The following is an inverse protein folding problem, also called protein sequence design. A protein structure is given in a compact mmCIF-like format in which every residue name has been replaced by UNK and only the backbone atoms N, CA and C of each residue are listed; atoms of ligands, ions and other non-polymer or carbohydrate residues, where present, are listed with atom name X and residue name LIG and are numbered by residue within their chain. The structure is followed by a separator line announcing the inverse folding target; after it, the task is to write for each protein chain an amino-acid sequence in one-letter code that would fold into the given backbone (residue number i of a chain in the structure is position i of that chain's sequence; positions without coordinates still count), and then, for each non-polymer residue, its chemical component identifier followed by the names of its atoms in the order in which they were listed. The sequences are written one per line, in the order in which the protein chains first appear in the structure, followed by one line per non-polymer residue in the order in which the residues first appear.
data_IF_981465766188
#
_entry.id   IF_981465766188
#
_cell.length_a   1.000
_cell.length_b   1.000
_cell.length_c   1.000
_cell.angle_alpha   90.00
_cell.angle_beta   90.00
_cell.angle_gamma   90.00
#
_symmetry.space_group_name_H-M   'P 1'
#
loop_
_entity.id
_entity.type
_entity.pdbx_description
1 polymer ?
#
# COMPACT_ATOMS: atom_id res chain seq x y z
N UNK A 1 -13.62 21.22 -0.47
CA UNK A 1 -12.34 20.57 -0.40
C UNK A 1 -12.99 18.94 0.30
N UNK A 2 -12.75 18.07 -0.40
CA UNK A 2 -12.56 17.12 -0.04
C UNK A 2 -11.26 16.33 1.36
N UNK A 3 -12.08 16.60 2.35
CA UNK A 3 -11.23 16.48 3.74
C UNK A 3 -10.90 14.74 3.85
N UNK A 4 -9.93 14.56 4.63
CA UNK A 4 -9.36 13.09 5.03
C UNK A 4 -9.34 13.10 6.85
N UNK A 5 -10.27 13.86 7.22
CA UNK A 5 -10.61 13.59 8.80
C UNK A 5 -11.05 12.69 9.01
N UNK A 6 -11.65 11.48 8.62
CA UNK A 6 -12.02 10.15 8.46
C UNK A 6 -10.94 8.52 7.67
N UNK A 7 -9.77 8.98 7.15
CA UNK A 7 -8.93 8.60 6.91
C UNK A 7 -7.82 8.40 8.10
N UNK A 8 -7.56 6.90 8.09
CA UNK A 8 -6.47 6.33 8.66
C UNK A 8 -4.94 5.88 7.24
N UNK A 9 -4.03 6.89 7.95
CA UNK A 9 -3.25 6.89 6.61
C UNK A 9 -1.63 5.27 7.70
N UNK A 10 -1.31 4.95 6.72
CA UNK A 10 -0.27 3.84 7.81
C UNK A 10 0.94 3.79 6.79
N UNK A 11 1.96 3.86 7.26
CA UNK A 11 3.01 3.99 6.95
C UNK A 11 4.47 3.07 7.41
N UNK A 12 4.43 1.95 6.52
CA UNK A 12 5.20 0.85 7.50
C UNK A 12 6.76 1.31 7.09
N UNK A 13 7.70 1.82 8.01
CA UNK A 13 9.14 2.13 7.87
C UNK A 13 9.94 1.45 8.00
N UNK A 14 11.45 1.25 7.70
CA UNK A 14 12.71 0.55 7.91
C UNK A 14 13.71 1.11 7.67
N UNK A 15 14.57 1.81 8.61
CA UNK A 15 15.59 3.00 7.78
C UNK A 15 14.89 3.54 7.00
N UNK A 16 14.07 4.54 7.72
CA UNK A 16 13.96 5.66 6.69
C UNK A 16 14.56 7.07 7.07
N UNK A 17 15.16 7.29 7.12
CA UNK A 17 15.61 8.39 8.05
C UNK A 17 16.01 9.63 6.91
N UNK A 18 16.37 9.27 5.59
CA UNK A 18 16.90 10.32 4.72
C UNK A 18 15.38 10.60 3.98
N UNK A 19 14.04 10.17 4.26
CA UNK A 19 12.94 10.29 3.83
C UNK A 19 12.25 10.96 3.89
N UNK A 20 11.93 10.07 5.62
CA UNK A 20 10.83 10.53 6.15
C UNK A 20 9.96 11.88 6.47
N UNK A 21 11.31 12.45 6.98
CA UNK A 21 11.30 13.90 6.97
C UNK A 21 10.70 14.62 5.88
N UNK A 22 10.54 14.43 4.76
CA UNK A 22 10.08 15.17 4.02
C UNK A 22 8.59 14.26 3.83
N UNK A 23 8.07 13.40 4.11
CA UNK A 23 7.09 12.68 3.84
C UNK A 23 5.91 13.14 4.72
N UNK A 24 6.74 12.89 6.18
CA UNK A 24 5.57 13.74 6.98
C UNK A 24 5.38 14.75 7.02
N UNK A 25 6.71 15.75 6.50
CA UNK A 25 6.17 17.09 6.47
C UNK A 25 5.02 17.72 5.09
N UNK A 26 5.13 16.67 4.37
CA UNK A 26 3.97 16.66 3.56
C UNK A 26 2.79 16.62 3.83
N UNK A 27 2.69 15.60 4.85
CA UNK A 27 1.29 14.70 5.17
C UNK A 27 0.08 16.21 5.97
N UNK A 28 1.27 17.50 6.58
CA UNK A 28 0.79 18.10 7.50
C UNK A 28 -0.57 19.25 6.73
N UNK A 29 -0.52 19.17 5.36
CA UNK A 29 -1.30 19.64 4.32
C UNK A 29 -2.46 18.88 4.57
N UNK A 30 -2.21 18.06 4.95
CA UNK A 30 -3.91 17.06 5.03
C UNK A 30 -4.44 16.87 6.27
N UNK A 31 -5.44 17.03 6.38
CA UNK A 31 -6.29 16.82 7.79
C UNK A 31 -6.32 15.08 7.91
N UNK A 32 -5.69 14.58 7.90
CA UNK A 32 -6.00 13.14 8.49
C UNK A 32 -6.52 12.93 9.65
N UNK A 33 -7.41 11.83 9.62
CA UNK A 33 -7.91 11.58 11.16
C UNK A 33 -6.58 10.63 11.88
N UNK A 34 -5.69 10.12 11.82
CA UNK A 34 -4.18 9.71 12.36
C UNK A 34 -3.74 9.28 10.88
N UNK A 35 -2.51 9.38 11.69
CA UNK A 35 -1.18 8.89 10.42
C UNK A 35 -0.17 7.98 11.21
N UNK A 36 -0.15 6.38 11.11
CA UNK A 36 0.29 5.59 11.41
C UNK A 36 1.68 5.06 11.14
N UNK A 37 2.79 5.24 11.88
CA UNK A 37 3.98 4.72 11.11
C UNK A 37 4.09 3.40 12.16
N UNK A 38 4.53 2.18 11.32
CA UNK A 38 4.83 0.77 11.84
C UNK A 38 6.38 0.46 11.48
N UNK A 39 7.06 0.59 12.30
CA UNK A 39 8.52 0.90 12.31
C UNK A 39 8.67 -0.43 12.44
N UNK A 40 9.41 -1.35 11.10
CA UNK A 40 10.35 -2.42 11.64
C UNK A 40 11.37 -2.41 12.36
N UNK A 41 11.42 -2.14 13.59
CA UNK A 41 13.20 -1.76 14.21
C UNK A 41 14.40 -1.13 13.61
N UNK A 42 14.06 0.02 12.94
CA UNK A 42 14.97 0.69 12.56
C UNK A 42 16.11 0.79 13.52
N UNK A 43 16.96 0.97 12.90
CA UNK A 43 18.54 1.31 13.51
C UNK A 43 19.21 2.79 13.44
N UNK A 44 18.44 3.86 12.59
CA UNK A 44 18.69 4.78 12.27
C UNK A 44 17.58 5.94 12.89
N UNK A 45 17.52 7.14 12.73
CA UNK A 45 16.86 8.15 12.93
C UNK A 45 15.80 7.99 12.69
N UNK A 46 15.06 7.38 12.06
CA UNK A 46 13.29 7.13 11.56
C UNK A 46 12.27 7.15 12.83
N UNK A 47 12.67 6.34 13.72
CA UNK A 47 11.83 6.45 15.06
C UNK A 47 11.71 8.45 15.77
N UNK A 48 12.97 8.50 15.52
CA UNK A 48 12.93 10.02 15.85
C UNK A 48 12.45 11.36 14.69
N UNK A 49 12.85 11.13 13.99
CA UNK A 49 12.19 12.03 12.79
C UNK A 49 10.34 11.62 13.49
N UNK A 50 9.77 10.50 13.08
CA UNK A 50 8.42 10.31 13.53
C UNK A 50 7.97 10.70 14.60
N UNK A 51 8.47 11.06 15.53
CA UNK A 51 8.68 11.94 17.10
C UNK A 51 8.31 13.07 16.72
N UNK A 52 8.78 13.76 15.86
CA UNK A 52 8.65 15.36 15.97
C UNK A 52 7.31 15.57 15.27
N UNK A 53 6.26 14.69 14.67
CA UNK A 53 5.28 14.95 14.40
C UNK A 53 4.40 14.24 14.77
N UNK A 54 2.87 15.01 14.40
CA UNK A 54 1.59 14.19 15.02
C UNK A 54 1.64 12.78 14.32
N UNK A 55 2.05 11.52 14.65
CA UNK A 55 2.36 10.32 14.40
C UNK A 55 1.86 9.59 15.80
N UNK A 56 0.98 8.30 15.31
CA UNK A 56 1.13 7.19 16.32
C UNK A 56 2.46 6.52 16.16
N UNK A 57 2.42 5.96 16.69
CA UNK A 57 4.12 5.01 16.81
C UNK A 57 3.98 3.64 16.80
N UNK A 58 4.11 2.76 16.29
CA UNK A 58 3.95 0.94 16.81
C UNK A 58 5.28 0.60 16.13
N UNK A 59 5.75 -0.37 16.93
CA UNK A 59 6.98 -0.85 16.55
C UNK A 59 6.45 -2.68 16.05
N UNK A 60 7.00 -3.04 14.70
CA UNK A 60 6.29 -4.37 14.45
C UNK A 60 6.64 -5.26 15.29
N UNK A 61 5.66 -6.37 15.39
CA UNK A 61 5.36 -7.54 16.27
C UNK A 61 5.54 -8.58 15.42
N UNK A 62 5.38 -8.76 14.11
CA UNK A 62 5.79 -10.09 13.12
C UNK A 62 6.72 -9.72 12.26
N UNK A 63 7.42 -10.20 11.79
CA UNK A 63 8.56 -9.88 10.57
C UNK A 63 7.69 -10.09 9.22
N UNK A 64 7.95 -9.03 8.60
CA UNK A 64 7.30 -8.84 7.37
C UNK A 64 6.84 -7.86 6.67
N UNK A 65 6.75 -7.25 5.58
CA UNK A 65 6.23 -5.47 5.40
C UNK A 65 4.92 -5.31 4.97
N UNK A 66 4.21 -7.08 4.62
CA UNK A 66 2.31 -7.20 4.76
C UNK A 66 2.46 -7.67 6.52
N UNK A 67 2.79 -7.77 7.10
CA UNK A 67 2.88 -8.07 8.78
C UNK A 67 2.66 -6.36 9.00
N UNK A 68 3.74 -5.63 8.51
CA UNK A 68 3.62 -4.49 9.12
C UNK A 68 2.61 -3.49 8.42
N UNK A 69 1.80 -4.12 7.23
CA UNK A 69 0.65 -3.30 7.01
C UNK A 69 -0.64 -3.49 7.72
N UNK A 70 -1.03 -4.84 8.05
CA UNK A 70 -1.58 -5.47 8.73
C UNK A 70 -1.60 -4.96 9.81
N UNK A 71 -0.19 -5.33 10.49
CA UNK A 71 -0.90 -4.46 12.06
C UNK A 71 -1.34 -2.50 12.01
N UNK A 72 -0.91 -2.30 11.13
CA UNK A 72 -1.35 -0.63 11.15
C UNK A 72 -2.64 -0.95 11.08
N UNK A 73 -3.64 -1.78 9.62
CA UNK A 73 -4.90 -1.11 9.30
C UNK A 73 -5.92 -2.30 10.59
N UNK A 74 -5.14 -3.01 11.14
CA UNK A 74 -5.63 -3.11 12.23
C UNK A 74 -5.66 -2.45 13.71
N UNK A 75 -5.01 -1.58 13.81
CA UNK A 75 -4.87 -0.28 15.23
C UNK A 75 -5.23 0.67 14.30
N UNK A 76 -5.78 0.76 13.29
CA UNK A 76 -6.41 1.94 12.65
C UNK A 76 -7.73 2.19 12.93
N UNK A 77 -8.20 3.53 13.74
CA UNK A 77 -9.70 3.95 14.36
C UNK A 77 -10.51 4.71 13.10
N UNK A 78 -10.10 5.12 11.82
CA UNK A 78 -10.49 6.10 10.83
C UNK A 78 -11.76 5.00 9.96
N UNK A 79 -12.88 5.96 9.34
CA UNK A 79 -13.80 4.80 8.46
C UNK A 79 -12.94 4.07 7.62
N UNK A 80 -11.98 5.01 6.85
CA UNK A 80 -11.01 4.37 5.61
C UNK A 80 -9.93 4.29 5.95
N UNK A 81 -9.23 3.27 5.22
CA UNK A 81 -7.70 2.71 5.33
C UNK A 81 -7.21 3.15 3.82
N UNK A 82 -6.04 3.95 4.34
CA UNK A 82 -5.17 3.65 2.83
C UNK A 82 -3.51 3.47 3.32
N UNK A 83 -2.84 3.38 2.50
CA UNK A 83 -1.64 3.10 2.94
C UNK A 83 -0.45 4.04 2.00
N UNK A 84 0.78 4.38 2.46
CA UNK A 84 1.90 5.33 1.55
C UNK A 84 3.20 4.59 2.27
N UNK A 85 3.88 4.33 1.30
CA UNK A 85 5.36 3.98 1.60
C UNK A 85 6.24 5.36 2.12
N UNK A 86 7.89 4.99 3.25
CA UNK A 86 7.86 5.92 3.77
C UNK A 86 9.59 6.85 3.16
N UNK A 87 9.21 6.55 1.66
CA UNK A 87 10.50 7.18 0.65
C UNK A 87 9.94 8.00 0.30
N UNK A 88 9.14 8.70 0.04
CA UNK A 88 8.47 9.64 -1.01
C UNK A 88 8.14 9.59 -1.95
N UNK A 89 7.92 7.96 -2.33
CA UNK A 89 7.65 7.97 -4.01
C UNK A 89 5.79 8.18 -4.54
N UNK A 90 5.12 8.01 -3.30
CA UNK A 90 3.69 7.99 -3.25
C UNK A 90 3.41 9.88 -3.46
N UNK A 91 2.43 10.05 -4.01
CA UNK A 91 1.73 11.20 -4.11
C UNK A 91 0.28 11.46 -2.80
N UNK A 92 0.42 12.04 -2.12
CA UNK A 92 -0.48 12.27 -0.94
C UNK A 92 -2.12 13.08 -1.62
N UNK A 93 -1.67 13.84 -2.83
CA UNK A 93 -2.98 14.22 -3.32
C UNK A 93 -3.64 13.17 -4.48
N UNK A 94 -3.09 12.04 -4.53
CA UNK A 94 -3.34 10.76 -5.04
C UNK A 94 -4.72 10.28 -3.99
N UNK A 95 -4.59 10.15 -2.80
CA UNK A 95 -5.48 9.78 -1.72
C UNK A 95 -6.48 10.54 -1.65
N UNK A 96 -7.00 11.73 -1.98
CA UNK A 96 -7.98 12.77 -2.07
C UNK A 96 -8.77 12.38 -3.38
N UNK A 97 -7.89 11.97 -4.50
CA UNK A 97 -8.88 11.33 -5.84
C UNK A 97 -9.00 10.33 -5.36
N UNK A 98 -8.45 9.26 -4.62
CA UNK A 98 -9.40 7.87 -4.00
C UNK A 98 -10.21 8.07 -3.86
N UNK A 99 -10.58 8.92 -2.45
CA UNK A 99 -11.23 9.07 -1.72
C UNK A 99 -12.63 9.97 -2.34
N UNK A 100 -12.32 10.52 -3.16
CA UNK A 100 -13.53 11.23 -4.11
C UNK A 100 -14.53 10.36 -5.02
N UNK A 101 -13.87 8.83 -4.95
CA UNK A 101 -14.43 8.26 -5.45
C UNK A 101 -14.68 6.71 -4.89
N UNK A 102 -15.02 6.39 -3.61
CA UNK A 102 -15.39 5.92 -2.33
C UNK A 102 -16.42 5.96 -2.42
N UNK A 103 -17.73 6.98 -2.55
CA UNK A 103 -18.80 6.91 -2.57
C UNK A 103 -19.73 6.32 -3.95
N UNK A 104 -18.65 6.44 -5.18
CA UNK A 104 -19.32 5.34 -6.30
C UNK A 104 -18.58 4.03 -6.26
N UNK A 105 -17.60 3.54 -5.21
CA UNK A 105 -17.08 2.23 -4.92
C UNK A 105 -16.82 1.76 -3.74
N UNK A 106 -16.60 0.61 -3.90
CA UNK A 106 -15.94 0.03 -2.12
C UNK A 106 -15.07 0.16 -1.85
N UNK A 107 -13.98 0.25 -2.87
CA UNK A 107 -12.75 0.33 -2.63
C UNK A 107 -12.26 0.94 -4.05
N UNK A 108 -10.65 1.35 -3.48
CA UNK A 108 -9.79 1.77 -4.90
C UNK A 108 -8.72 1.71 -4.84
N UNK A 109 -8.63 1.25 -5.59
CA UNK A 109 -6.64 0.55 -6.02
C UNK A 109 -5.97 1.49 -6.55
N UNK A 110 -4.92 1.88 -6.18
CA UNK A 110 -3.94 2.58 -6.96
C UNK A 110 -3.09 2.20 -8.31
N UNK A 111 -2.88 2.42 -9.09
CA UNK A 111 -2.35 1.82 -10.50
C UNK A 111 -1.31 2.58 -10.77
N UNK A 112 -0.19 2.28 -11.29
CA UNK A 112 1.08 3.16 -11.94
C UNK A 112 0.81 2.78 -13.44
N UNK A 113 0.14 1.63 -13.88
CA UNK A 113 0.11 1.37 -15.63
C UNK A 113 -1.37 2.28 -16.17
N UNK A 114 -2.36 2.25 -15.17
CA UNK A 114 -3.47 2.44 -15.69
C UNK A 114 -3.43 3.74 -16.93
N UNK A 115 -4.22 3.11 -18.17
CA UNK A 115 -3.88 3.82 -19.44
C UNK A 115 -2.87 3.99 -19.87
N UNK A 116 -2.07 3.08 -19.85
CA UNK A 116 -0.61 3.17 -20.68
C UNK A 116 0.51 4.06 -19.50
N UNK A 117 0.03 4.42 -18.61
CA UNK A 117 0.89 5.20 -18.18
C UNK A 117 2.41 4.29 -17.38
N UNK A 118 3.63 4.70 -17.19
CA UNK A 118 4.74 4.36 -16.69
C UNK A 118 5.39 4.88 -14.97
N UNK A 119 5.82 4.12 -14.31
CA UNK A 119 6.47 3.98 -13.31
C UNK A 119 7.68 4.95 -13.15
N UNK A 120 7.97 5.55 -12.57
CA UNK A 120 9.37 6.60 -13.08
C UNK A 120 10.67 4.93 -12.23
N UNK A 121 10.12 5.06 -11.44
CA UNK A 121 11.49 4.21 -10.35
C UNK A 121 10.92 2.73 -10.54
N UNK A 122 10.56 2.40 -11.98
CA UNK A 122 10.86 1.20 -12.32
C UNK A 122 11.87 1.01 -13.71
N UNK A 123 12.23 -0.27 -13.48
CA UNK A 123 13.54 -0.61 -14.26
C UNK A 123 12.77 -1.51 -14.85
N UNK A 124 13.43 -1.66 -16.62
CA UNK A 124 12.59 -2.59 -17.65
C UNK A 124 12.57 -3.87 -16.91
N UNK A 125 12.91 -4.72 -16.37
CA UNK A 125 13.37 -5.94 -15.97
C UNK A 125 12.10 -5.96 -15.01
N UNK A 126 11.54 -4.91 -13.81
CA UNK A 126 10.80 -4.77 -13.09
C UNK A 126 9.57 -4.14 -13.64
N UNK A 127 9.51 -3.47 -14.93
CA UNK A 127 8.31 -3.51 -15.26
C UNK A 127 7.33 -4.74 -15.96
N UNK A 128 8.35 -5.06 -16.91
CA UNK A 128 8.15 -7.31 -17.03
C UNK A 128 7.61 -7.88 -16.58
N UNK A 129 8.22 -7.99 -15.16
CA UNK A 129 7.47 -9.03 -14.05
C UNK A 129 6.76 -8.35 -13.68
N UNK A 130 6.24 -6.93 -13.08
CA UNK A 130 4.72 -6.37 -12.85
C UNK A 130 4.03 -6.75 -13.56
N UNK A 131 4.28 -6.23 -14.88
CA UNK A 131 2.85 -6.97 -16.21
C UNK A 131 2.77 -8.25 -16.07
N UNK A 132 3.59 -9.52 -15.90
CA UNK A 132 3.72 -11.12 -15.84
C UNK A 132 2.74 -10.72 -14.39
N UNK A 133 2.67 -10.84 -13.48
CA UNK A 133 2.39 -11.01 -12.20
C UNK A 133 0.82 -10.61 -11.93
N UNK A 134 0.69 -9.12 -12.73
CA UNK A 134 -0.76 -8.58 -12.87
C UNK A 134 -1.38 -9.73 -13.75
N UNK A 135 -0.93 -10.08 -15.49
CA UNK A 135 -1.44 -10.61 -15.89
C UNK A 135 -1.81 -12.28 -15.22
N UNK A 136 -1.29 -12.88 -14.85
CA UNK A 136 -1.32 -14.28 -13.91
C UNK A 136 -2.42 -13.97 -12.32
N UNK A 137 -2.40 -12.89 -12.23
CA UNK A 137 -3.38 -12.54 -10.99
C UNK A 137 -4.67 -12.57 -11.69
N UNK A 138 -4.87 -11.64 -12.75
CA UNK A 138 -6.15 -11.30 -13.07
C UNK A 138 -6.50 -12.57 -13.80
N UNK A 139 -5.92 -13.45 -14.38
CA UNK A 139 -5.97 -14.94 -14.78
C UNK A 139 -6.44 -16.00 -13.73
N UNK A 140 -5.98 -15.71 -12.23
CA UNK A 140 -5.94 -16.79 -11.56
C UNK A 140 -7.41 -16.46 -10.56
N UNK A 141 -7.55 -15.49 -10.42
CA UNK A 141 -8.85 -14.45 -9.53
C UNK A 141 -9.92 -14.06 -10.25
N UNK A 142 -9.21 -14.11 -11.58
CA UNK A 142 -10.50 -12.92 -12.56
C UNK A 142 -10.91 -11.45 -12.03
N UNK A 143 -9.90 -10.93 -11.64
CA UNK A 143 -9.71 -9.96 -10.87
C UNK A 143 -9.11 -8.78 -11.88
N UNK A 144 -10.12 -7.27 -12.13
CA UNK A 144 -9.51 -6.80 -13.23
C UNK A 144 -8.70 -5.22 -12.55
N UNK A 145 -7.66 -5.43 -12.31
CA UNK A 145 -6.76 -4.51 -11.81
C UNK A 145 -5.43 -4.60 -12.90
N UNK A 146 -4.75 -3.05 -13.30
CA UNK A 146 -3.72 -3.59 -13.84
C UNK A 146 -2.73 -3.07 -13.27
N UNK A 147 -2.25 -2.91 -11.94
CA UNK A 147 -1.00 -3.15 -11.69
C UNK A 147 -1.35 -4.13 -9.80
N UNK A 148 -0.98 -5.31 -9.89
CA UNK A 148 -1.04 -6.07 -8.91
C UNK A 148 0.05 -5.91 -7.98
N UNK A 149 1.11 -5.22 -8.02
CA UNK A 149 2.10 -5.35 -7.00
C UNK A 149 2.20 -3.26 -6.86
N UNK A 150 1.51 -3.04 -6.99
CA UNK A 150 1.58 -1.78 -6.29
C UNK A 150 0.76 -1.67 -5.05
N UNK A 151 0.69 -1.67 -3.92
CA UNK A 151 0.29 -1.22 -2.88
C UNK A 151 -0.40 0.23 -2.16
N UNK A 152 -1.44 1.06 -2.70
CA UNK A 152 -1.85 1.84 -2.67
C UNK A 152 -3.63 1.50 -2.22
N UNK A 153 -4.14 1.55 -1.41
CA UNK A 153 -5.59 0.81 -1.10
C UNK A 153 -5.63 1.91 -0.48
N UNK A 154 -7.62 2.17 -1.61
CA UNK A 154 -8.30 2.79 -0.46
C UNK A 154 -9.61 2.22 -0.02
N UNK A 155 -9.44 1.99 1.43
CA UNK A 155 -10.93 0.68 1.35
C UNK A 155 -11.67 1.40 2.78
N UNK A 156 -13.05 1.23 3.24
CA UNK A 156 -13.52 1.12 3.92
C UNK A 156 -13.09 0.16 5.32
N UNK A 157 -13.07 0.66 6.77
CA UNK A 157 -12.18 -0.45 6.98
C UNK A 157 -13.89 -1.69 7.60
N UNK A 158 -14.46 -1.86 7.59
CA UNK A 158 -15.53 -2.04 8.14
C UNK A 158 -15.48 -3.50 6.79
N UNK A 159 -15.09 -3.15 5.84
CA UNK A 159 -15.35 -4.42 5.05
C UNK A 159 -13.80 -5.02 4.81
N UNK A 160 -12.06 -4.02 4.96
CA UNK A 160 -10.96 -4.64 5.73
C UNK A 160 -11.76 -5.56 6.99
N UNK A 161 -12.19 -5.28 7.71
CA UNK A 161 -12.08 -6.12 8.81
C UNK A 161 -13.47 -7.59 8.88
N UNK A 162 -13.83 -7.34 7.39
CA UNK A 162 -14.20 -8.92 7.23
C UNK A 162 -13.52 -9.83 6.44
N UNK A 163 -12.77 -9.04 5.85
CA UNK A 163 -11.67 -9.56 4.84
C UNK A 163 -10.19 -10.55 5.32
N UNK A 164 -9.86 -9.91 6.64
CA UNK A 164 -8.57 -10.65 6.98
C UNK A 164 -7.43 -11.08 6.59
N UNK A 165 -7.24 -10.80 6.01
CA UNK A 165 -5.85 -10.72 4.73
C UNK A 165 -4.73 -11.00 6.05
N UNK A 166 -3.82 -12.16 5.35
CA UNK A 166 -2.58 -13.48 6.15
C UNK A 166 -1.78 -13.10 5.45
N UNK A 167 -1.47 -12.37 4.28
CA UNK A 167 0.06 -12.75 3.63
C UNK A 167 1.09 -11.27 4.45
N UNK A 168 2.01 -12.06 4.70
CA UNK A 168 2.96 -11.44 5.76
C UNK A 168 4.11 -10.33 5.14
N UNK A 169 3.95 -10.73 3.52
CA UNK A 169 5.11 -10.34 2.58
C UNK A 169 4.32 -9.47 1.52
N UNK A 170 4.99 -9.46 -0.06
CA UNK A 170 4.21 -8.53 -0.69
C UNK A 170 3.04 -9.50 -1.45
N UNK A 171 2.83 -10.31 -1.20
CA UNK A 171 1.40 -11.12 -1.83
C UNK A 171 -0.02 -10.66 -1.20
N UNK A 172 0.92 -9.48 0.24
CA UNK A 172 -0.86 -8.41 0.55
C UNK A 172 -1.38 -7.72 -0.58
N UNK A 173 -0.25 -7.21 -1.38
CA UNK A 173 -0.95 -6.49 -2.86
C UNK A 173 -2.06 -6.98 -3.69
N UNK A 174 -1.95 -8.53 -3.57
CA UNK A 174 -2.85 -8.97 -4.56
C UNK A 174 -3.75 -9.70 -3.22
N UNK A 175 -3.56 -10.30 -1.91
CA UNK A 175 -4.70 -10.89 -1.63
C UNK A 175 -5.35 -9.73 -1.19
N UNK A 176 -5.06 -8.37 -0.83
CA UNK A 176 -6.48 -7.75 -0.09
C UNK A 176 -7.32 -7.04 -1.32
N UNK A 177 -6.98 -6.58 -2.74
CA UNK A 177 -7.78 -6.95 -3.85
C UNK A 177 -8.70 -7.82 -4.28
N UNK A 178 -8.23 -9.12 -4.02
CA UNK A 178 -8.44 -10.38 -4.39
C UNK A 178 -9.74 -10.48 -3.15
N UNK A 179 -9.25 -10.51 -1.89
CA UNK A 179 -10.35 -11.07 -1.18
C UNK A 179 -11.56 -9.84 -0.80
N UNK A 180 -11.43 -8.54 -1.17
CA UNK A 180 -12.37 -7.50 -1.17
C UNK A 180 -13.44 -7.90 -2.73
N UNK A 181 -13.11 -8.28 -4.29
CA UNK A 181 -13.78 -8.90 -5.02
C UNK A 181 -14.39 -9.95 -4.73
N UNK A 182 -13.75 -11.05 -3.60
CA UNK A 182 -14.74 -12.62 -2.80
C UNK A 182 -15.85 -11.75 -1.89
N UNK A 183 -15.95 -10.78 -1.22
CA UNK A 183 -16.82 -9.85 -0.60
C UNK A 183 -17.93 -9.32 -1.84
N UNK A 184 -18.31 -9.87 -3.01
CA UNK A 184 -18.97 -9.07 -3.77
C UNK A 184 -18.88 -7.51 -3.65
N UNK A 185 -17.55 -7.09 -3.78
CA UNK A 185 -17.55 -5.42 -3.70
C UNK A 185 -17.30 -4.72 -4.89
N UNK A 186 -17.83 -3.83 -5.27
CA UNK A 186 -17.17 -3.19 -6.17
C UNK A 186 -16.19 -2.16 -5.73
N UNK A 187 -15.16 -2.08 -7.08
CA UNK A 187 -13.75 -1.78 -6.53
C UNK A 187 -13.63 -0.79 -8.17
N UNK A 188 -12.54 0.33 -8.04
CA UNK A 188 -11.90 0.85 -9.29
C UNK A 188 -10.45 1.03 -8.86
N UNK A 189 -10.12 0.66 -10.05
CA UNK A 189 -8.42 0.58 -10.53
C UNK A 189 -8.14 2.05 -11.34
N UNK A 190 -7.63 2.41 -10.38
CA UNK A 190 -7.47 4.34 -10.04
C UNK A 190 -6.40 4.40 -10.95
N UNK A 191 -5.72 5.03 -11.81
CA UNK A 191 -4.41 5.56 -11.89
C UNK A 191 -3.80 6.57 -10.73
N UNK A 192 -2.80 6.67 -10.53
CA UNK A 192 -1.80 6.63 -9.36
C UNK A 192 -0.56 6.69 -9.84
N UNK A 193 0.14 7.89 -10.00
CA UNK A 193 1.38 8.48 -10.43
C UNK A 193 1.96 8.30 -9.36
N UNK A 194 3.82 7.73 -9.09
CA UNK A 194 4.26 7.78 -8.31
C UNK A 194 5.21 8.85 -8.96
N UNK A 195 6.24 8.84 -8.32
CA UNK A 195 7.21 10.21 -8.49
C UNK A 195 8.68 9.15 -8.22
N UNK A 196 9.96 9.95 -8.49
CA UNK A 196 11.22 8.81 -8.25
C UNK A 196 10.82 9.36 -6.38
N UNK A 197 11.77 7.99 -5.46
CA UNK A 197 11.94 8.04 -4.47
C UNK A 197 12.63 9.42 -3.98
N UNK A 198 12.31 10.12 -2.75
CA UNK A 198 13.06 10.90 -2.53
C UNK A 198 14.47 10.71 -1.74
N UNK A 199 14.62 9.83 -1.48
CA UNK A 199 16.04 9.16 -1.06
C UNK A 199 15.75 7.39 -0.47
N UNK A 200 16.98 6.77 -0.32
CA UNK A 200 17.29 5.37 -0.04
C UNK A 200 17.60 5.03 -1.44
N UNK A 201 17.60 3.40 -1.37
CA UNK A 201 17.67 2.16 -2.46
C UNK A 201 16.72 1.29 -2.52
N UNK A 202 16.27 0.72 -3.20
CA UNK A 202 15.15 0.02 -3.41
C UNK A 202 15.81 -1.69 -2.46
N UNK A 203 14.98 -1.78 -1.57
CA UNK A 203 15.34 -2.92 -0.66
C UNK A 203 14.98 -4.59 -1.22
N UNK A 204 14.00 -4.32 -2.92
CA UNK A 204 13.18 -5.30 -3.17
C UNK A 204 14.17 -6.26 -4.16
N UNK A 205 14.58 -7.11 -3.59
CA UNK A 205 15.03 -8.72 -5.28
C UNK A 205 14.64 -9.14 -5.66
N UNK A 206 13.92 -8.68 -7.03
CA UNK A 206 13.46 -9.00 -8.17
C UNK A 206 13.13 -10.49 -8.69
N UNK A 207 14.20 -11.11 -8.39
CA UNK A 207 14.56 -12.97 -8.75
C UNK A 207 13.37 -13.58 -7.24
N UNK A 208 14.35 -12.98 -5.86
CA UNK A 208 14.27 -13.61 -5.02
C UNK A 208 12.72 -13.46 -4.52
N UNK A 209 11.79 -11.90 -4.65
CA UNK A 209 10.53 -12.13 -3.94
C UNK A 209 9.65 -12.01 -5.15
N UNK A 210 10.13 -12.62 -6.45
CA UNK A 210 9.41 -12.67 -7.72
C UNK A 210 9.29 -14.47 -7.53
N UNK A 211 10.06 -15.12 -6.85
CA UNK A 211 9.69 -16.29 -6.50
C UNK A 211 8.63 -16.54 -5.82
N UNK A 212 9.07 -15.69 -4.29
CA UNK A 212 8.33 -15.73 -3.20
C UNK A 212 6.69 -15.22 -3.27
N UNK A 213 6.58 -14.27 -4.51
CA UNK A 213 5.06 -13.38 -4.87
C UNK A 213 4.41 -14.83 -5.86
N UNK A 214 5.27 -15.88 -6.60
CA UNK A 214 4.57 -16.86 -6.99
C UNK A 214 3.87 -17.26 -6.60
N UNK A 215 4.92 -18.33 -5.38
CA UNK A 215 4.22 -18.92 -4.45
C UNK A 215 3.21 -18.67 -3.20
N UNK A 216 3.04 -17.35 -3.07
CA UNK A 216 2.07 -16.73 -2.93
C UNK A 216 0.86 -16.73 -3.17
N UNK A 217 0.85 -16.24 -4.91
CA UNK A 217 -0.22 -16.04 -5.64
C UNK A 217 -0.96 -17.54 -5.76
N UNK A 218 -0.14 -19.29 -5.49
CA UNK A 218 -0.72 -20.04 -5.44
C UNK A 218 -1.00 -20.91 -4.23
N UNK A 219 -0.34 -20.44 -3.23
CA UNK A 219 -1.01 -20.39 -1.44
C UNK A 219 -2.13 -19.60 -1.16
N UNK A 220 -2.69 -18.51 -1.87
CA UNK A 220 -3.68 -17.63 -1.68
C UNK A 220 -5.18 -18.31 -2.45
N UNK A 221 -4.59 -19.14 -4.08
CA UNK A 221 -5.33 -19.65 -4.56
C UNK A 221 -5.98 -21.03 -4.24
N UNK A 222 -5.04 -21.77 -3.35
CA UNK A 222 -5.31 -23.17 -2.55
C UNK A 222 -6.00 -22.23 -1.49
N UNK A 223 -6.58 -21.29 -0.84
CA UNK A 223 -6.89 -21.33 0.84
C UNK A 223 -8.43 -20.24 0.53
N UNK A 224 -9.17 -20.26 -1.09
CA UNK A 224 -10.09 -19.40 -1.21
C UNK A 224 -10.58 -20.11 -2.21
#
# INVERSE_FOLDING_TARGET
MTSLSDVSLIIATYNEEASLDFVLNEMKEYDFHEVIIVDGHSTDKTIDIAKKYNTKILLQTEKGWGAAVIQGFNYASGKYLTYMDGDGSYRPSSILHMKSKINEYDAVFGSRYKGGAKSPDDTFIRSIGNKLFTFITRLIFKINISDALFFFPFIKKEDYEKIQPKSKDFTICIEIPVLIKNLDKDYLDLLSTERERYAGVTKVNAFFDGAKILYGIIKLKLRG
#
